data_IF_469547477162
#
_entry.id   IF_469547477162
#
_cell.length_a   1.000
_cell.length_b   1.000
_cell.length_c   1.000
_cell.angle_alpha   90.00
_cell.angle_beta   90.00
_cell.angle_gamma   90.00
#
_symmetry.space_group_name_H-M   'P 1'
#
loop_
_entity.id
_entity.type
_entity.pdbx_description
1 polymer ?
#
# COMPACT_ATOMS: atom_id res chain seq x y z
N UNK A 1 -12.64 27.57 5.24
CA UNK A 1 -11.51 27.25 6.81
C UNK A 1 -11.15 26.20 7.16
N UNK A 2 -10.26 25.76 7.67
CA UNK A 2 -9.84 24.27 8.85
C UNK A 2 -9.65 25.03 10.17
N UNK A 3 -10.96 25.34 11.19
CA UNK A 3 -10.66 26.57 12.48
C UNK A 3 -9.24 25.70 13.27
N UNK A 4 -8.87 24.66 13.30
CA UNK A 4 -8.11 23.78 14.17
C UNK A 4 -6.89 23.45 13.75
N UNK A 5 -6.05 23.93 12.50
CA UNK A 5 -4.76 23.76 12.32
C UNK A 5 -4.08 24.94 12.59
N UNK A 6 -2.55 24.28 13.08
CA UNK A 6 -1.56 25.25 13.51
C UNK A 6 -0.97 25.54 12.41
N UNK A 7 0.06 26.37 12.60
CA UNK A 7 1.25 26.72 11.62
C UNK A 7 1.52 25.35 11.06
N UNK A 8 1.91 24.21 11.86
CA UNK A 8 2.87 23.56 11.47
C UNK A 8 2.21 22.25 10.87
N UNK A 9 0.39 22.30 11.17
CA UNK A 9 -0.08 20.98 10.85
C UNK A 9 0.11 20.78 9.34
N UNK A 10 -0.07 21.82 8.34
CA UNK A 10 0.04 21.59 6.82
C UNK A 10 1.21 20.48 6.35
N UNK A 11 2.26 20.97 7.22
CA UNK A 11 3.91 20.02 6.99
C UNK A 11 3.77 18.95 7.17
N UNK A 12 2.98 18.50 8.67
CA UNK A 12 2.84 17.58 9.41
C UNK A 12 1.75 16.15 8.42
N UNK A 13 0.51 17.03 8.11
CA UNK A 13 -0.48 16.36 7.65
C UNK A 13 0.46 15.59 6.03
N UNK A 14 1.01 16.44 5.64
CA UNK A 14 1.73 16.22 4.30
C UNK A 14 2.51 14.98 4.20
N UNK A 15 3.08 14.62 5.37
CA UNK A 15 3.95 13.51 5.41
C UNK A 15 3.21 12.45 6.71
N UNK A 16 1.85 12.47 6.88
CA UNK A 16 1.27 11.56 7.40
C UNK A 16 1.02 11.66 8.66
N UNK A 17 1.45 12.94 9.43
CA UNK A 17 1.29 12.77 11.31
C UNK A 17 0.19 13.62 11.17
N UNK A 18 -0.12 13.73 12.44
CA UNK A 18 -1.56 14.44 12.42
C UNK A 18 -2.83 14.33 12.55
N UNK A 19 -2.80 13.00 11.58
CA UNK A 19 -4.01 12.23 11.61
C UNK A 19 -4.03 10.69 11.43
N UNK A 20 -5.20 10.47 11.93
CA UNK A 20 -5.43 8.82 12.12
C UNK A 20 -6.26 8.37 11.48
N UNK A 21 -6.05 7.55 10.72
CA UNK A 21 -7.15 6.27 9.51
C UNK A 21 -7.17 5.43 10.37
N UNK A 22 -8.13 4.75 9.73
CA UNK A 22 -8.24 2.76 9.87
C UNK A 22 -7.68 2.18 8.60
N UNK A 23 -7.57 1.35 8.86
CA UNK A 23 -6.85 0.08 7.38
C UNK A 23 -8.35 0.20 6.34
N UNK A 24 -9.10 0.40 6.67
CA UNK A 24 -10.21 0.47 5.58
C UNK A 24 -10.53 1.65 4.99
N UNK A 25 -10.31 2.80 5.54
CA UNK A 25 -10.16 4.32 4.67
C UNK A 25 -8.92 4.27 4.16
N UNK A 26 -7.82 3.69 4.41
CA UNK A 26 -6.85 3.52 3.83
C UNK A 26 -6.84 3.11 2.51
N UNK A 27 -7.78 1.76 2.46
CA UNK A 27 -8.31 0.46 1.62
C UNK A 27 -8.68 1.43 0.52
N UNK A 28 -9.65 2.03 1.10
CA UNK A 28 -10.77 3.18 0.21
C UNK A 28 -10.15 3.84 -0.71
N UNK A 29 -9.31 4.92 0.05
CA UNK A 29 -8.65 5.64 -0.79
C UNK A 29 -7.61 5.62 -1.40
N UNK A 30 -7.26 4.56 -1.05
CA UNK A 30 -5.90 3.79 -2.26
C UNK A 30 -6.46 2.96 -3.60
N UNK A 31 -8.25 2.99 -2.89
CA UNK A 31 -9.06 2.32 -4.90
C UNK A 31 -9.40 3.43 -5.94
N UNK A 32 -8.84 4.39 -5.81
CA UNK A 32 -8.70 5.67 -6.37
C UNK A 32 -7.88 5.54 -7.54
N UNK A 33 -6.83 4.98 -6.71
CA UNK A 33 -5.85 4.62 -7.76
C UNK A 33 -5.80 3.01 -8.46
N UNK A 34 -6.60 2.30 -8.00
CA UNK A 34 -6.47 0.95 -8.06
C UNK A 34 -7.80 0.90 -9.42
N UNK A 35 -8.61 2.04 -9.58
CA UNK A 35 -9.47 1.34 -10.85
C UNK A 35 -9.22 1.80 -11.95
N UNK A 36 -9.69 0.90 -12.90
CA UNK A 36 -8.72 1.55 -14.56
C UNK A 36 -10.03 2.32 -15.30
N UNK A 37 -10.03 2.54 -16.56
CA UNK A 37 -10.44 3.32 -17.18
C UNK A 37 -10.84 4.74 -16.55
N UNK A 38 -12.15 5.05 -17.28
CA UNK A 38 -12.69 6.11 -16.75
C UNK A 38 -13.29 5.95 -15.04
N UNK A 39 -13.40 5.00 -14.45
CA UNK A 39 -13.44 4.72 -12.78
C UNK A 39 -11.99 5.09 -12.01
N UNK A 40 -11.05 5.47 -12.98
CA UNK A 40 -9.88 5.55 -12.30
C UNK A 40 -10.06 7.21 -11.57
N UNK A 41 -9.63 7.40 -10.71
CA UNK A 41 -10.02 8.60 -9.34
C UNK A 41 -10.93 8.37 -8.52
N UNK A 42 -11.93 7.55 -8.73
CA UNK A 42 -12.69 7.26 -8.04
C UNK A 42 -12.87 6.11 -6.70
N UNK A 43 -13.68 7.01 -5.80
CA UNK A 43 -13.92 6.18 -4.21
C UNK A 43 -15.27 5.21 -4.38
N UNK A 44 -14.94 3.50 -4.59
CA UNK A 44 -16.09 2.61 -3.58
C UNK A 44 -16.96 3.13 -2.69
N UNK A 45 -17.95 2.32 -2.72
CA UNK A 45 -18.98 2.78 -1.14
C UNK A 45 -18.26 1.25 -0.52
N UNK A 46 -18.20 1.56 0.54
CA UNK A 46 -17.68 0.24 1.40
C UNK A 46 -18.73 -0.67 2.12
N UNK A 47 -18.83 -2.19 1.44
CA UNK A 47 -20.37 -2.89 2.01
C UNK A 47 -19.36 -3.78 2.92
N UNK A 48 -20.11 -4.32 3.39
CA UNK A 48 -20.17 -5.83 4.53
C UNK A 48 -20.65 -7.00 3.46
N UNK A 49 -21.75 -6.47 2.83
CA UNK A 49 -22.75 -7.10 2.17
C UNK A 49 -22.57 -7.55 0.59
N UNK A 50 -22.63 -8.99 0.58
CA UNK A 50 -22.36 -9.15 -1.39
C UNK A 50 -23.58 -8.16 -2.01
N UNK A 51 -23.31 -7.41 -2.97
CA UNK A 51 -24.34 -7.14 -3.94
C UNK A 51 -25.49 -7.97 -4.47
N UNK A 52 -26.31 -7.53 -4.92
CA UNK A 52 -27.88 -8.36 -5.14
C UNK A 52 -27.20 -8.19 -6.44
N UNK A 53 -27.69 -9.53 -7.48
CA UNK A 53 -27.42 -9.53 -8.97
C UNK A 53 -28.40 -8.47 -9.59
N UNK A 54 -28.27 -7.76 -10.25
CA UNK A 54 -29.45 -6.55 -10.65
C UNK A 54 -29.52 -5.59 -10.29
N UNK A 55 -29.33 -5.27 -8.73
CA UNK A 55 -29.12 -4.03 -8.33
C UNK A 55 -28.38 -2.93 -9.49
N UNK A 56 -28.99 -2.26 -9.58
CA UNK A 56 -28.20 -0.79 -10.35
C UNK A 56 -28.27 -0.27 -9.12
N UNK A 57 -27.08 -0.64 -8.47
CA UNK A 57 -27.06 0.48 -7.44
C UNK A 57 -26.05 1.69 -7.82
N UNK A 58 -26.47 2.71 -8.33
CA UNK A 58 -25.46 4.10 -7.66
C UNK A 58 -24.72 3.99 -6.93
N UNK A 59 -23.79 3.16 -6.56
CA UNK A 59 -23.06 3.40 -5.53
C UNK A 59 -22.25 4.97 -5.67
N UNK A 60 -22.20 5.67 -4.77
CA UNK A 60 -22.02 6.80 -4.53
C UNK A 60 -20.94 6.65 -5.01
N UNK A 61 -20.38 7.02 -5.92
CA UNK A 61 -19.18 6.97 -6.45
C UNK A 61 -18.45 8.19 -6.76
N UNK A 62 -17.78 8.52 -5.45
CA UNK A 62 -17.40 9.87 -5.41
C UNK A 62 -15.99 9.98 -6.36
N UNK A 63 -16.15 10.47 -7.59
CA UNK A 63 -14.35 11.22 -7.61
C UNK A 63 -13.87 12.46 -7.01
N UNK A 64 -12.89 12.17 -6.49
CA UNK A 64 -12.07 12.40 -5.97
C UNK A 64 -10.85 12.97 -6.38
N UNK A 65 -10.09 12.22 -7.48
CA UNK A 65 -8.91 12.64 -8.59
C UNK A 65 -9.86 12.54 -9.59
N UNK A 66 -9.14 13.07 -10.90
CA UNK A 66 -9.20 13.36 -12.12
C UNK A 66 -8.30 11.95 -12.83
N UNK A 67 -9.18 11.28 -13.87
CA UNK A 67 -8.57 10.17 -13.78
C UNK A 67 -6.94 9.84 -14.65
N UNK A 68 -6.41 11.10 -15.57
CA UNK A 68 -4.98 11.01 -15.83
C UNK A 68 -4.28 11.24 -14.59
N UNK A 69 -4.31 12.29 -13.21
CA UNK A 69 -3.96 11.84 -12.40
C UNK A 69 -3.80 11.11 -11.52
N UNK A 70 -4.76 10.09 -11.24
CA UNK A 70 -5.10 9.06 -10.70
C UNK A 70 -3.90 7.81 -11.20
N UNK A 71 -4.23 7.20 -12.34
CA UNK A 71 -3.17 7.12 -13.86
C UNK A 71 -1.55 7.16 -13.38
N UNK A 72 -1.44 8.57 -13.51
CA UNK A 72 -0.60 9.04 -13.43
C UNK A 72 0.14 8.51 -11.70
N UNK A 73 -0.29 8.75 -10.88
CA UNK A 73 -0.17 8.65 -9.87
C UNK A 73 0.37 6.97 -9.80
N UNK A 74 -0.73 6.47 -10.05
CA UNK A 74 -0.36 4.83 -9.71
C UNK A 74 1.01 4.46 -10.81
N UNK A 75 1.14 4.90 -11.55
CA UNK A 75 2.70 4.73 -12.66
C UNK A 75 3.44 5.01 -11.53
N UNK A 76 3.31 6.22 -10.77
CA UNK A 76 4.57 6.59 -10.25
C UNK A 76 4.92 5.76 -8.44
N UNK A 77 3.58 5.22 -8.55
CA UNK A 77 4.01 4.20 -7.29
C UNK A 77 4.41 3.05 -7.46
N UNK A 78 4.56 2.59 -8.90
CA UNK A 78 5.08 1.23 -9.38
C UNK A 78 6.33 1.33 -8.88
N UNK A 79 7.17 2.69 -8.74
CA UNK A 79 8.56 2.77 -8.98
C UNK A 79 9.28 1.69 -7.37
N UNK A 80 8.12 2.57 -6.51
CA UNK A 80 8.56 2.41 -5.22
C UNK A 80 8.08 0.76 -5.07
N UNK A 81 7.06 0.17 -5.60
CA UNK A 81 6.91 -1.52 -5.67
C UNK A 81 8.28 -1.93 -6.34
N UNK A 82 8.94 -1.77 -7.20
CA UNK A 82 9.96 -2.12 -7.72
C UNK A 82 11.35 -2.38 -6.83
N UNK A 83 11.39 -0.74 -6.39
CA UNK A 83 12.38 -0.87 -5.20
C UNK A 83 12.11 -2.06 -4.19
N UNK A 84 10.74 -2.29 -3.89
CA UNK A 84 10.77 -3.18 -2.71
C UNK A 84 11.23 -4.55 -3.15
N UNK A 85 10.80 -5.12 -4.72
CA UNK A 85 11.45 -6.10 -5.41
C UNK A 85 12.33 -6.62 -5.49
N UNK A 86 13.22 -5.30 -5.74
CA UNK A 86 15.02 -5.41 -5.96
C UNK A 86 15.50 -5.37 -4.43
N UNK A 87 14.93 -4.54 -3.19
CA UNK A 87 15.67 -5.20 -2.02
C UNK A 87 14.84 -6.47 -1.78
N UNK A 88 14.42 -7.10 -2.12
CA UNK A 88 14.44 -8.30 -1.85
C UNK A 88 15.04 -9.31 -2.50
N UNK A 89 15.22 -8.98 -3.68
CA UNK A 89 16.16 -9.75 -4.93
C UNK A 89 17.61 -9.38 -4.31
N UNK A 90 18.21 -8.40 -3.47
CA UNK A 90 18.97 -8.40 -2.75
C UNK A 90 19.32 -8.91 -1.65
N UNK A 91 18.76 -9.73 -0.71
CA UNK A 91 18.32 -10.46 0.39
C UNK A 91 19.34 -11.38 -0.42
N UNK A 92 20.45 -11.84 0.32
CA UNK A 92 21.28 -12.62 0.40
C UNK A 92 20.95 -13.89 0.73
N UNK A 93 19.97 -13.65 1.71
CA UNK A 93 19.24 -15.20 2.87
C UNK A 93 18.30 -15.97 1.83
N UNK A 94 17.21 -15.11 1.18
CA UNK A 94 16.42 -15.77 0.25
C UNK A 94 16.07 -14.85 -0.68
N UNK A 95 16.96 -14.50 -2.20
CA UNK A 95 16.41 -13.90 -2.99
C UNK A 95 14.99 -14.75 -3.56
N UNK A 96 14.10 -13.30 -3.40
CA UNK A 96 12.74 -13.67 -4.63
C UNK A 96 12.76 -12.92 -5.59
N UNK A 97 12.38 -13.89 -6.72
CA UNK A 97 12.15 -13.76 -7.84
C UNK A 97 10.93 -14.06 -8.79
N UNK A 98 11.17 -13.83 -9.94
CA UNK A 98 9.86 -14.54 -10.76
C UNK A 98 8.29 -14.07 -10.65
N UNK A 99 8.55 -13.06 -10.22
CA UNK A 99 7.05 -11.99 -10.07
C UNK A 99 6.19 -12.20 -11.16
N UNK A 100 5.13 -12.58 -11.17
CA UNK A 100 4.24 -12.87 -12.18
C UNK A 100 3.26 -11.45 -12.35
N UNK A 101 3.39 -10.40 -11.41
CA UNK A 101 2.15 -9.37 -11.43
C UNK A 101 3.21 -8.41 -11.09
N UNK A 102 2.90 -7.14 -11.79
CA UNK A 102 3.46 -5.90 -11.30
C UNK A 102 2.09 -5.46 -10.69
N UNK A 103 2.84 -4.82 -9.31
CA UNK A 103 2.27 -3.91 -8.38
C UNK A 103 2.49 -2.40 -8.63
N UNK A 104 2.03 -2.11 -7.72
CA UNK A 104 1.80 -0.35 -7.13
C UNK A 104 1.31 -0.31 -5.45
N UNK A 105 2.19 0.48 -5.12
CA UNK A 105 2.18 1.01 -3.69
C UNK A 105 2.91 2.12 -3.09
N UNK A 106 2.18 2.03 -1.75
CA UNK A 106 3.39 2.90 -1.15
C UNK A 106 3.77 2.66 0.52
N UNK A 107 4.52 2.59 0.88
CA UNK A 107 5.45 2.29 2.07
C UNK A 107 4.76 3.25 3.13
N UNK A 108 4.60 3.12 4.87
CA UNK A 108 4.37 4.27 5.63
C UNK A 108 5.00 3.59 6.57
N UNK A 109 6.09 4.54 7.60
CA UNK A 109 6.35 4.78 8.96
C UNK A 109 5.96 5.57 9.71
N UNK A 110 5.42 5.14 10.51
CA UNK A 110 4.55 6.20 11.74
C UNK A 110 4.87 6.09 13.11
N UNK A 111 5.42 6.76 13.80
CA UNK A 111 5.81 6.85 14.97
C UNK A 111 4.46 6.64 16.24
N UNK A 112 4.54 5.94 16.85
CA UNK A 112 3.22 5.65 17.77
C UNK A 112 3.13 6.50 18.86
N UNK A 113 1.89 7.35 18.66
CA UNK A 113 1.50 8.54 19.81
C UNK A 113 1.43 7.68 21.28
N UNK A 114 2.59 8.89 22.25
CA UNK A 114 1.97 8.24 23.21
C UNK A 114 0.00 8.53 23.51
N UNK A 115 -0.37 7.69 24.53
CA UNK A 115 -1.99 8.42 24.92
C UNK A 115 -1.96 9.64 25.89
N UNK A 116 -3.11 9.88 25.99
CA UNK A 116 -3.60 11.19 26.71
C UNK A 116 -2.70 11.26 28.07
N UNK A 117 -1.80 11.98 28.40
CA UNK A 117 -1.51 12.19 29.67
C UNK A 117 -2.44 11.20 30.96
N UNK A 118 -2.64 10.87 31.81
CA UNK A 118 -3.63 10.70 32.91
C UNK A 118 -4.17 11.91 33.28
N UNK A 119 -5.74 11.70 33.88
CA UNK A 119 -6.01 13.13 34.44
C UNK A 119 -5.51 13.58 35.73
N UNK A 120 -5.10 14.57 35.55
CA UNK A 120 -4.53 16.26 36.25
C UNK A 120 -2.75 16.13 36.25
N UNK A 121 -2.54 15.24 35.39
CA UNK A 121 -0.90 14.92 34.97
C UNK A 121 -0.95 15.69 33.81
N UNK A 122 0.85 16.10 34.15
CA UNK A 122 1.01 16.84 32.35
C UNK A 122 2.05 15.92 32.11
N UNK A 123 2.07 15.92 30.38
CA UNK A 123 3.38 14.75 30.10
C UNK A 123 4.55 15.60 30.61
N UNK A 124 5.67 15.17 30.40
CA UNK A 124 7.10 15.56 30.45
C UNK A 124 7.02 16.48 29.89
N UNK A 125 7.86 17.68 30.16
CA UNK A 125 8.41 18.74 29.00
C UNK A 125 9.46 18.27 28.54
N UNK A 126 10.16 16.98 28.55
CA UNK A 126 10.86 16.79 27.15
C UNK A 126 10.12 14.94 26.45
N UNK A 127 8.95 15.13 26.38
CA UNK A 127 7.99 14.10 26.17
C UNK A 127 7.98 14.23 24.72
N UNK A 128 8.34 13.82 23.26
CA UNK A 128 8.48 14.13 21.94
C UNK A 128 6.58 14.12 21.74
N UNK A 129 5.93 13.52 22.47
CA UNK A 129 4.81 13.26 22.10
C UNK A 129 4.33 11.37 21.54
N UNK A 130 5.71 10.91 21.27
CA UNK A 130 5.71 9.58 20.59
C UNK A 130 6.47 8.38 21.66
N UNK A 131 6.27 7.78 21.22
CA UNK A 131 7.31 6.12 22.31
C UNK A 131 8.54 6.17 21.37
N UNK A 132 9.45 6.25 21.96
CA UNK A 132 10.91 5.97 21.64
C UNK A 132 11.13 4.68 21.01
N UNK A 133 11.97 4.90 19.74
CA UNK A 133 11.89 3.45 18.70
C UNK A 133 10.64 2.46 18.66
N UNK A 134 9.60 3.06 18.49
CA UNK A 134 8.39 2.09 18.47
C UNK A 134 7.97 2.78 17.08
N UNK A 135 7.20 1.88 16.15
CA UNK A 135 6.81 2.35 15.11
C UNK A 135 5.61 1.49 14.61
N UNK A 136 4.59 1.98 13.91
CA UNK A 136 3.92 1.52 12.90
C UNK A 136 4.12 1.24 11.56
N UNK A 137 4.72 0.09 11.08
CA UNK A 137 5.31 -0.18 9.60
C UNK A 137 4.11 -0.75 8.95
N UNK A 138 4.37 -0.02 7.57
CA UNK A 138 2.64 -0.29 6.91
C UNK A 138 2.82 -0.08 5.10
N UNK A 139 2.33 -1.08 4.66
CA UNK A 139 2.60 -1.00 3.22
C UNK A 139 1.06 -0.91 2.31
N UNK A 140 0.47 0.06 1.52
CA UNK A 140 -0.26 -0.35 0.33
C UNK A 140 -0.08 -0.87 -1.11
N UNK A 141 -0.41 -1.69 -1.44
CA UNK A 141 -0.44 -2.38 -2.57
C UNK A 141 -1.42 -2.47 -3.36
N UNK A 142 -1.66 -2.34 -5.19
CA UNK A 142 -2.24 -3.26 -5.48
C UNK A 142 -2.15 -3.81 -6.82
N UNK A 143 -2.39 -4.73 -7.64
CA UNK A 143 -1.96 -5.28 -8.83
C UNK A 143 -3.17 -5.88 -8.83
N UNK A 144 -2.53 -6.68 -10.53
CA UNK A 144 -1.42 -6.07 -11.72
C UNK A 144 -1.74 -4.34 -11.99
N UNK A 145 -0.74 -4.42 -12.26
CA UNK A 145 -0.55 -2.35 -12.63
C UNK A 145 -1.40 -2.04 -13.62
N UNK A 146 -1.80 -2.67 -14.66
CA UNK A 146 -2.22 -2.10 -15.82
C UNK A 146 -3.97 -1.92 -15.71
N UNK A 147 -4.69 -3.55 -15.20
CA UNK A 147 -6.28 -3.91 -14.47
C UNK A 147 -5.89 -3.99 -13.12
N UNK A 148 -6.00 -3.18 -12.46
CA UNK A 148 -5.66 -4.25 -10.69
C UNK A 148 -7.00 -4.41 -10.76
N UNK A 149 -7.00 -5.89 -9.90
CA UNK A 149 -7.54 -6.91 -9.25
C UNK A 149 -7.55 -6.96 -7.52
N UNK A 150 -6.75 -6.82 -7.09
CA UNK A 150 -6.74 -6.66 -5.84
C UNK A 150 -5.74 -5.55 -4.98
N UNK A 151 -6.35 -5.18 -3.86
CA UNK A 151 -6.02 -4.41 -3.02
C UNK A 151 -5.64 -4.97 -1.88
N UNK A 152 -4.15 -4.23 -1.00
CA UNK A 152 -3.69 -5.17 0.02
C UNK A 152 -3.22 -3.80 1.00
N UNK A 153 -4.10 -4.19 2.53
CA UNK A 153 -3.08 -2.97 3.08
C UNK A 153 -2.28 -3.72 4.36
N UNK A 154 -1.45 -3.64 4.33
CA UNK A 154 -0.23 -4.22 5.74
C UNK A 154 0.05 -3.61 6.77
N UNK A 155 -0.12 -3.70 8.13
CA UNK A 155 0.74 -3.11 8.88
C UNK A 155 0.93 -4.14 10.50
N UNK A 156 1.83 -3.39 10.31
CA UNK A 156 2.98 -4.17 11.50
C UNK A 156 3.00 -3.49 12.57
N UNK A 157 2.41 -3.74 13.44
CA UNK A 157 2.74 -2.78 14.62
C UNK A 157 4.03 -3.11 15.40
N UNK A 158 4.52 -2.61 15.78
CA UNK A 158 5.79 -2.44 16.31
C UNK A 158 6.74 -3.58 15.44
N UNK A 159 7.49 -3.51 14.71
CA UNK A 159 8.57 -4.45 13.83
C UNK A 159 9.54 -5.22 14.99
N UNK A 160 9.57 -4.87 15.95
CA UNK A 160 10.55 -5.18 16.93
C UNK A 160 12.10 -4.34 17.64
N UNK A 161 12.48 -4.43 18.50
CA UNK A 161 13.50 -3.68 18.78
C UNK A 161 15.16 -3.94 17.83
N UNK A 162 14.68 -5.29 17.50
CA UNK A 162 15.91 -5.19 16.53
C UNK A 162 16.11 -4.91 15.28
N UNK A 163 14.86 -4.63 14.78
CA UNK A 163 14.58 -4.06 13.50
C UNK A 163 14.88 -2.69 13.46
N UNK A 164 14.61 -2.28 14.63
CA UNK A 164 14.61 -0.53 15.07
C UNK A 164 16.13 -0.16 15.11
N UNK A 165 16.86 -0.76 15.57
CA UNK A 165 18.33 -0.81 16.22
C UNK A 165 18.87 -0.72 14.56
N UNK A 166 18.69 -2.04 14.16
CA UNK A 166 19.05 -1.95 12.74
C UNK A 166 19.27 -1.17 11.38
N UNK A 167 17.68 -0.25 11.82
CA UNK A 167 17.39 0.81 11.00
C UNK A 167 16.52 0.61 10.04
N UNK A 168 16.22 -1.03 10.22
CA UNK A 168 15.16 -1.25 9.01
C UNK A 168 14.26 -1.11 9.08
N UNK A 169 13.28 -1.02 10.07
CA UNK A 169 11.99 -0.90 10.26
C UNK A 169 10.70 -0.43 9.45
N UNK A 170 11.01 0.07 8.72
CA UNK A 170 10.66 1.10 7.52
C UNK A 170 9.68 -0.30 6.65
N UNK A 171 8.56 0.64 6.48
CA UNK A 171 7.33 -0.09 5.86
C UNK A 171 7.44 -0.59 4.48
N UNK A 172 8.51 -0.25 3.41
CA UNK A 172 8.91 -1.02 2.43
C UNK A 172 9.95 -2.16 2.59
N UNK A 173 10.81 -2.22 3.91
CA UNK A 173 11.47 -3.22 4.05
C UNK A 173 10.52 -4.43 4.94
N UNK A 174 9.70 -4.19 6.27
CA UNK A 174 8.84 -4.99 6.90
C UNK A 174 7.63 -5.29 6.35
N UNK A 175 6.73 -4.53 6.00
CA UNK A 175 5.43 -4.69 5.15
C UNK A 175 5.29 -5.22 4.13
N UNK A 176 6.53 -4.49 3.03
CA UNK A 176 6.13 -4.70 1.50
C UNK A 176 6.60 -5.88 0.67
N UNK A 177 7.64 -6.68 1.81
CA UNK A 177 7.49 -7.76 0.93
C UNK A 177 5.97 -8.87 1.61
N UNK A 178 5.50 -8.69 2.57
CA UNK A 178 4.61 -9.15 2.79
C UNK A 178 3.40 -8.90 1.74
N UNK A 179 3.19 -7.78 1.74
CA UNK A 179 2.73 -7.33 0.39
C UNK A 179 2.47 -7.97 -1.07
N UNK A 180 3.87 -7.79 -1.17
CA UNK A 180 4.25 -8.32 -2.33
C UNK A 180 4.15 -10.18 -2.60
N UNK A 181 4.43 -10.97 -1.31
CA UNK A 181 4.17 -12.44 -1.61
C UNK A 181 2.51 -12.44 -1.21
N UNK A 182 1.78 -11.82 -0.50
CA UNK A 182 0.17 -12.01 -0.37
C UNK A 182 -0.62 -11.44 -2.05
N UNK A 183 -0.20 -10.60 -2.72
CA UNK A 183 -0.48 -10.18 -4.14
C UNK A 183 -0.13 -11.13 -5.02
N UNK A 184 1.08 -11.89 -5.10
CA UNK A 184 1.14 -13.12 -6.00
C UNK A 184 0.39 -14.00 -5.69
N UNK A 185 0.25 -14.42 -4.55
CA UNK A 185 -0.93 -16.21 -4.19
C UNK A 185 -2.03 -15.64 -4.49
N UNK A 186 -2.57 -14.68 -4.19
CA UNK A 186 -4.05 -13.96 -3.98
C UNK A 186 -4.30 -13.96 -5.39
N UNK A 187 -3.47 -13.39 -6.44
CA UNK A 187 -4.09 -13.75 -7.44
C UNK A 187 -3.77 -14.59 -8.51
N UNK A 188 -2.46 -15.12 -8.22
CA UNK A 188 -2.44 -16.47 -8.64
C UNK A 188 -3.68 -17.20 -8.68
N UNK A 189 -4.63 -17.94 -7.20
CA UNK A 189 -5.55 -18.00 -6.80
C UNK A 189 -7.13 -18.17 -7.51
N UNK A 190 -6.15 -16.42 -7.57
CA UNK A 190 -8.01 -15.76 -8.67
C UNK A 190 -8.20 -16.57 -9.90
N UNK A 191 -7.15 -16.93 -10.48
CA UNK A 191 -6.56 -17.24 -11.96
C UNK A 191 -6.48 -15.88 -12.15
N UNK A 192 -6.64 -14.48 -12.17
CA UNK A 192 -6.19 -13.10 -12.71
C UNK A 192 -4.70 -13.79 -13.59
N UNK A 193 -4.60 -13.23 -15.08
CA UNK A 193 -3.96 -13.34 -15.94
C UNK A 193 -2.96 -12.01 -15.58
N UNK A 194 -1.95 -12.91 -15.64
CA UNK A 194 -0.05 -11.96 -15.52
C UNK A 194 -0.16 -11.06 -16.44
N UNK A 195 0.74 -10.26 -15.87
CA UNK A 195 0.91 -8.68 -16.49
C UNK A 195 2.58 -8.15 -17.01
N UNK A 196 3.14 -9.96 -16.25
CA UNK A 196 4.37 -9.96 -16.69
C UNK A 196 4.31 -11.37 -17.26
N UNK A 197 4.90 -11.57 -18.50
CA UNK A 197 4.84 -12.69 -18.84
C UNK A 197 6.14 -13.51 -19.08
N UNK A 198 6.46 -14.94 -18.43
CA UNK A 198 7.81 -15.27 -18.20
C UNK A 198 8.39 -15.20 -19.59
N UNK A 199 9.27 -14.99 -19.21
CA UNK A 199 10.48 -15.08 -19.93
C UNK A 199 10.31 -16.64 -20.63
N UNK A 200 10.61 -16.47 -22.20
CA UNK A 200 10.38 -17.53 -23.53
C UNK A 200 11.26 -18.85 -22.81
N UNK A 201 10.66 -19.93 -22.13
CA UNK A 201 11.50 -21.09 -21.94
C UNK A 201 12.70 -21.66 -23.54
N UNK A 202 13.59 -21.98 -23.07
CA UNK A 202 14.08 -22.65 -24.25
C UNK A 202 13.34 -23.49 -25.46
N UNK A 203 12.44 -24.42 -24.43
CA UNK A 203 11.49 -25.05 -25.37
C UNK A 203 10.74 -24.27 -26.06
N UNK A 204 10.02 -23.33 -25.62
CA UNK A 204 8.99 -22.59 -26.26
C UNK A 204 9.81 -21.69 -27.33
N UNK A 205 10.88 -21.01 -27.21
CA UNK A 205 11.56 -20.49 -28.76
C UNK A 205 12.05 -21.35 -29.72
N UNK A 206 12.40 -22.95 -28.99
CA UNK A 206 12.44 -23.95 -30.02
C UNK A 206 11.29 -24.37 -30.97
N UNK A 207 9.95 -24.17 -30.00
CA UNK A 207 8.66 -24.81 -30.84
C UNK A 207 8.20 -23.74 -31.76
N UNK A 208 9.03 -22.42 -31.59
CA UNK A 208 8.13 -21.07 -32.34
C UNK A 208 9.26 -21.20 -32.94
N UNK A 209 10.76 -21.60 -33.27
CA UNK A 209 11.46 -21.51 -34.14
C UNK A 209 11.63 -23.24 -35.33
N UNK A 210 10.89 -24.12 -35.22
CA UNK A 210 10.42 -24.94 -35.51
C UNK A 210 9.15 -24.88 -36.03
N UNK A 211 8.37 -24.02 -36.77
CA UNK A 211 7.43 -23.43 -37.21
C UNK A 211 7.89 -22.47 -38.76
#
# INVERSE_FOLDING_TARGET
>A
TMPKWSHWTQESVAYGHEVAVTPVQMARAFCAFARSGEMAGTLPTVRLLAAKPGSAESDAIVRALPTDVATLTRETLRHVAVKVEQNMAADAERPEAGWRYQMFGKSGTAEIPLGKAPEGKKRPRRSTGYFDNQYNSSFVAGAPLETPRLLVVVVIDDPGPALVEARQHYGSRVAGPVARRVLERSLTYLGVVPDVLPEPTDEAEQAIAAR
#
